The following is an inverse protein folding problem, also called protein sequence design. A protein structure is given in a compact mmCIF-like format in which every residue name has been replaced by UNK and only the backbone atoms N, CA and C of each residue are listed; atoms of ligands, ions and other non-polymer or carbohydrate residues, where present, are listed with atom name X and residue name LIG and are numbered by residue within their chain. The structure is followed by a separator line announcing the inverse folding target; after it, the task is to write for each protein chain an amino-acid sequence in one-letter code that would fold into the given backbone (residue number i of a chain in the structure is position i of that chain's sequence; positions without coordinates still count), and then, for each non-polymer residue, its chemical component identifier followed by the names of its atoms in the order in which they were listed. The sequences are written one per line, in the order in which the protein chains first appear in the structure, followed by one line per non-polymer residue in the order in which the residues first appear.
data_IF_968182040706
#
_entry.id   IF_968182040706
#
_cell.length_a   1.000
_cell.length_b   1.000
_cell.length_c   1.000
_cell.angle_alpha   90.00
_cell.angle_beta   90.00
_cell.angle_gamma   90.00
#
_symmetry.space_group_name_H-M   'P 1'
#
loop_
_entity.id
_entity.type
_entity.pdbx_description
1 polymer ?
#
# COMPACT_ATOMS: atom_id res chain seq x y z
N UNK A 1 6.67 -10.94 1.37
CA UNK A 1 5.53 -10.09 1.35
C UNK A 1 4.28 -9.81 1.85
N UNK A 2 3.37 -10.79 2.13
CA UNK A 2 2.68 -11.18 3.11
C UNK A 2 2.55 -9.50 3.95
N UNK A 3 3.15 -9.80 5.00
CA UNK A 3 3.45 -8.63 6.30
C UNK A 3 3.35 -7.23 5.78
N UNK A 4 3.94 -7.40 4.23
CA UNK A 4 4.48 -5.94 3.66
C UNK A 4 3.03 -5.48 2.68
N UNK A 5 2.28 -6.16 2.37
CA UNK A 5 1.28 -5.86 2.01
C UNK A 5 -0.22 -5.57 2.93
N UNK A 6 0.07 -6.25 4.27
CA UNK A 6 -0.87 -5.95 5.23
C UNK A 6 -0.70 -4.94 5.84
N UNK A 7 0.78 -4.30 6.00
CA UNK A 7 1.23 -3.23 6.14
C UNK A 7 0.55 -1.83 5.59
N UNK A 8 0.67 -2.26 4.23
CA UNK A 8 0.52 -1.18 2.96
C UNK A 8 -1.71 -1.25 3.48
N UNK A 9 -2.59 -2.41 3.75
CA UNK A 9 -3.43 -2.49 3.63
C UNK A 9 -4.53 -1.27 4.65
N UNK A 10 -2.90 -1.59 5.67
CA UNK A 10 -3.59 -0.11 6.76
C UNK A 10 -2.77 1.21 6.90
N UNK A 11 -1.58 1.26 5.61
CA UNK A 11 -1.12 2.55 6.19
C UNK A 11 -0.62 3.61 4.75
N UNK A 12 -1.40 2.92 3.96
CA UNK A 12 -1.43 3.02 2.57
C UNK A 12 -2.81 4.26 2.65
N UNK A 13 -3.47 3.98 3.32
CA UNK A 13 -4.92 4.31 2.94
C UNK A 13 -4.82 5.93 3.07
N UNK A 14 -5.72 6.73 2.67
CA UNK A 14 -6.16 7.97 2.05
C UNK A 14 -6.74 8.58 3.53
N UNK A 15 -7.16 8.26 4.82
CA UNK A 15 -7.65 8.70 5.98
C UNK A 15 -6.29 8.48 7.07
N UNK A 16 -5.12 7.44 6.39
CA UNK A 16 -3.99 7.33 7.67
C UNK A 16 -3.16 9.04 8.01
N UNK A 17 -2.55 8.78 8.77
CA UNK A 17 -1.70 9.91 8.92
C UNK A 17 -0.62 10.49 8.02
N UNK A 18 -0.13 11.21 7.51
CA UNK A 18 0.25 12.32 6.05
C UNK A 18 2.02 11.19 5.88
N UNK A 19 2.81 11.52 7.41
CA UNK A 19 4.20 10.99 7.19
C UNK A 19 3.85 9.33 6.90
N UNK A 20 2.71 8.73 7.33
CA UNK A 20 3.44 7.25 6.91
C UNK A 20 2.68 6.73 5.66
N UNK A 21 1.57 7.77 4.63
CA UNK A 21 1.65 7.66 3.84
C UNK A 21 2.75 7.66 2.47
N UNK A 22 3.59 8.81 2.95
CA UNK A 22 4.53 9.18 2.46
C UNK A 22 5.62 8.05 1.94
N UNK A 23 5.61 7.48 3.80
CA UNK A 23 6.93 6.00 3.64
C UNK A 23 6.13 4.94 2.66
N UNK A 24 4.58 4.97 2.39
CA UNK A 24 4.02 3.97 1.67
C UNK A 24 4.42 4.23 -0.10
N UNK A 25 4.37 5.58 -0.32
CA UNK A 25 5.29 5.99 -1.78
C UNK A 25 6.17 6.00 -1.83
N UNK A 26 6.92 5.84 -1.22
CA UNK A 26 8.77 6.03 -0.83
C UNK A 26 8.75 4.07 -1.02
N UNK A 27 8.25 3.27 -0.74
CA UNK A 27 8.08 2.02 -0.32
C UNK A 27 7.53 1.00 -1.56
N UNK A 28 6.21 1.56 -2.22
CA UNK A 28 5.52 1.44 -3.90
C UNK A 28 6.70 0.96 -4.96
N UNK A 29 7.29 2.03 -5.24
CA UNK A 29 8.25 1.47 -6.65
C UNK A 29 8.97 -0.01 -6.11
N UNK A 30 9.61 0.13 -5.01
CA UNK A 30 10.37 -1.06 -4.75
C UNK A 30 9.38 -2.46 -4.76
N UNK A 31 8.26 -2.13 -4.42
CA UNK A 31 6.90 -3.38 -4.61
C UNK A 31 7.10 -3.76 -6.21
N UNK A 32 6.55 -2.61 -6.81
CA UNK A 32 6.60 -2.64 -8.44
C UNK A 32 7.77 -3.60 -9.15
N UNK A 33 8.58 -3.06 -8.92
CA UNK A 33 10.10 -3.55 -9.21
C UNK A 33 10.48 -5.10 -8.91
N UNK A 34 9.78 -5.64 -7.49
CA UNK A 34 10.17 -6.82 -7.00
C UNK A 34 9.34 -8.03 -7.49
N UNK A 35 8.00 -7.48 -7.57
CA UNK A 35 6.97 -8.13 -7.59
C UNK A 35 5.81 -7.66 -8.57
N UNK A 36 5.85 -7.74 -9.89
CA UNK A 36 5.07 -6.42 -10.84
C UNK A 36 3.70 -7.31 -10.96
N UNK A 37 3.41 -8.11 -10.96
CA UNK A 37 2.23 -9.30 -11.17
C UNK A 37 1.18 -8.74 -9.67
N UNK A 38 2.13 -8.87 -8.41
CA UNK A 38 1.26 -8.65 -7.26
C UNK A 38 1.03 -7.15 -7.22
N UNK A 39 1.68 -6.30 -7.19
CA UNK A 39 1.90 -4.78 -7.56
C UNK A 39 0.46 -4.43 -8.61
N UNK A 40 0.26 -4.61 -9.66
CA UNK A 40 -0.52 -4.80 -10.38
C UNK A 40 -1.82 -5.32 -10.26
N UNK A 41 -1.65 -6.11 -8.96
CA UNK A 41 -3.45 -6.67 -8.13
C UNK A 41 -3.36 -5.64 -7.79
N UNK A 42 -2.48 -5.44 -6.60
CA UNK A 42 -3.01 -4.70 -5.61
C UNK A 42 -3.54 -3.19 -5.67
N UNK A 43 -2.92 -2.58 -6.70
CA UNK A 43 -2.88 -1.48 -7.30
C UNK A 43 -4.66 -1.33 -7.67
N UNK A 44 -5.15 -2.47 -8.75
CA UNK A 44 -6.76 -2.30 -9.15
C UNK A 44 -7.28 -2.72 -8.30
N UNK A 45 -6.88 -3.65 -6.73
CA UNK A 45 -7.85 -4.17 -6.19
C UNK A 45 -8.18 -3.65 -4.50
N UNK A 46 -7.33 -3.18 -4.17
CA UNK A 46 -6.68 -2.64 -2.69
C UNK A 46 -6.13 -0.99 -2.25
N UNK A 47 -5.54 -0.72 -3.13
CA UNK A 47 -4.47 0.37 -3.11
C UNK A 47 -5.38 1.70 -3.15
N UNK A 48 -5.89 2.78 -1.59
CA UNK A 48 -6.51 3.72 -1.62
C UNK A 48 -7.92 3.39 -1.63
N UNK A 49 -8.29 2.32 -1.79
CA UNK A 49 -9.56 1.54 -2.15
C UNK A 49 -10.86 1.58 -0.81
N UNK A 50 -10.07 1.37 0.58
CA UNK A 50 -10.48 1.10 1.92
C UNK A 50 -10.19 2.44 2.85
N UNK A 51 -11.21 2.56 3.33
CA UNK A 51 -10.92 3.76 5.24
C UNK A 51 -10.23 3.27 5.90
N UNK A 52 -9.58 3.78 6.85
CA UNK A 52 -8.94 3.34 7.87
C UNK A 52 -9.75 2.81 8.65
N UNK A 53 -10.21 1.62 9.45
CA UNK A 53 -11.38 1.50 10.54
C UNK A 53 -10.87 2.25 11.87
N UNK A 54 -12.16 3.10 12.62
CA UNK A 54 -11.98 3.11 13.40
C UNK A 54 -11.32 3.20 14.79
#
# INVERSE_FOLDING_TARGET
LRAFLHFLDLRAKLDAQDEIRHLCDLMWPHLQSWAPEIAAWYEKSRLHKARLAP
#
